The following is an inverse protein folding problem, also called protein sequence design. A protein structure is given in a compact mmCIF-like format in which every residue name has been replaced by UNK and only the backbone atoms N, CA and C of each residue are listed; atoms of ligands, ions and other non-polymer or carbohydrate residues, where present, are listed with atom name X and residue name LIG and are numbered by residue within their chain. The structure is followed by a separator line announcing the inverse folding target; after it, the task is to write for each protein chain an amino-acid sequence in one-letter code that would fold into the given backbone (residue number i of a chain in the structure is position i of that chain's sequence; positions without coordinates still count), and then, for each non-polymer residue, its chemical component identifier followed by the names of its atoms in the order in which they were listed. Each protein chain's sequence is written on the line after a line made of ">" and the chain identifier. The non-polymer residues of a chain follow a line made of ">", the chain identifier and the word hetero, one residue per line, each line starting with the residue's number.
data_IF_195255750989
#
_entry.id   IF_195255750989
#
_cell.length_a   1.000
_cell.length_b   1.000
_cell.length_c   1.000
_cell.angle_alpha   90.00
_cell.angle_beta   90.00
_cell.angle_gamma   90.00
#
_symmetry.space_group_name_H-M   'P 1'
#
loop_
_entity.id
_entity.type
_entity.pdbx_description
1 polymer ?
#
# COMPACT_ATOMS: atom_id res chain seq x y z
N UNK A 1 19.05 28.03 15.43
CA UNK A 1 17.94 27.34 16.08
C UNK A 1 16.70 26.63 15.66
N UNK A 2 15.36 27.65 15.25
CA UNK A 2 14.44 27.25 14.13
C UNK A 2 14.90 26.23 12.62
N UNK A 3 15.79 26.76 11.82
CA UNK A 3 16.56 26.07 10.73
C UNK A 3 17.34 24.94 10.88
N UNK A 4 17.93 24.92 12.29
CA UNK A 4 18.88 23.33 12.59
C UNK A 4 17.42 22.35 13.44
N UNK A 5 16.69 22.87 13.76
CA UNK A 5 15.96 21.78 14.08
C UNK A 5 15.00 21.52 12.99
N UNK A 6 14.65 22.42 12.19
CA UNK A 6 14.06 21.71 11.03
C UNK A 6 14.75 20.79 9.82
N UNK A 7 16.10 21.04 9.84
CA UNK A 7 17.00 20.46 9.30
C UNK A 7 17.35 19.24 9.86
N UNK A 8 17.32 19.26 11.08
CA UNK A 8 17.75 17.74 12.05
C UNK A 8 16.33 16.79 11.67
N UNK A 9 15.28 17.73 11.52
CA UNK A 9 13.87 17.23 11.71
C UNK A 9 13.60 16.43 9.84
N UNK A 10 14.32 17.27 9.38
CA UNK A 10 14.51 16.56 7.77
C UNK A 10 15.35 15.29 7.59
N UNK A 11 16.67 15.50 8.24
CA UNK A 11 17.81 14.51 8.25
C UNK A 11 17.20 12.96 9.34
N UNK A 12 16.60 13.09 10.50
CA UNK A 12 15.61 11.94 10.98
C UNK A 12 14.60 11.61 9.75
N UNK A 13 14.08 12.43 9.02
CA UNK A 13 13.10 11.91 8.32
C UNK A 13 13.84 11.21 7.01
N UNK A 14 15.05 11.45 6.82
CA UNK A 14 15.55 10.79 5.41
C UNK A 14 16.12 9.98 5.79
N UNK A 15 16.30 9.37 6.85
CA UNK A 15 16.95 8.14 7.87
C UNK A 15 16.12 7.10 8.06
N UNK A 16 14.61 7.68 8.58
CA UNK A 16 13.47 6.62 8.69
C UNK A 16 13.51 6.22 7.02
N UNK A 17 13.06 7.26 6.42
CA UNK A 17 12.24 7.11 4.75
C UNK A 17 13.44 5.67 4.36
N UNK A 18 14.89 6.26 4.71
CA UNK A 18 15.92 5.15 4.46
C UNK A 18 15.81 3.85 4.83
N UNK A 19 15.54 3.56 6.09
CA UNK A 19 15.06 2.29 6.61
C UNK A 19 14.06 1.93 6.19
N UNK A 20 12.99 2.44 5.69
CA UNK A 20 11.83 1.73 5.52
C UNK A 20 12.15 1.27 4.05
N UNK A 21 12.40 1.88 3.43
CA UNK A 21 12.79 1.95 1.64
C UNK A 21 13.31 0.43 1.66
N UNK A 22 14.51 0.19 2.26
CA UNK A 22 15.57 -0.77 1.82
C UNK A 22 15.06 -2.10 3.22
N UNK A 23 14.46 -2.11 4.09
CA UNK A 23 14.00 -3.25 4.70
C UNK A 23 12.45 -3.69 4.43
N UNK A 24 11.61 -2.65 3.83
CA UNK A 24 9.57 -2.93 3.74
C UNK A 24 10.14 -4.22 2.56
N UNK A 25 10.68 -4.05 1.30
CA UNK A 25 10.35 -5.40 0.21
C UNK A 25 10.98 -6.62 0.68
N UNK A 26 11.98 -6.64 1.10
CA UNK A 26 12.34 -7.98 1.88
C UNK A 26 11.81 -8.43 3.00
N UNK A 27 11.04 -7.72 3.85
CA UNK A 27 10.11 -8.06 5.00
C UNK A 27 8.92 -8.36 4.50
N UNK A 28 8.26 -7.95 3.35
CA UNK A 28 6.78 -8.46 2.77
C UNK A 28 7.16 -9.97 2.17
N UNK A 29 8.56 -9.79 1.45
CA UNK A 29 8.81 -10.92 0.62
C UNK A 29 9.07 -11.91 1.84
N UNK A 30 9.96 -11.86 2.64
CA UNK A 30 9.43 -13.02 3.88
C UNK A 30 8.43 -13.63 4.48
N UNK A 31 7.54 -12.50 4.67
CA UNK A 31 6.25 -12.56 5.33
C UNK A 31 5.53 -13.10 4.56
N UNK A 32 4.88 -12.87 3.20
CA UNK A 32 4.56 -13.85 2.37
C UNK A 32 5.10 -15.26 1.62
N UNK A 33 6.55 -15.71 2.37
CA UNK A 33 7.31 -17.08 1.64
C UNK A 33 6.65 -17.44 2.90
N UNK A 34 6.72 -16.82 4.44
CA UNK A 34 6.66 -17.92 5.47
C UNK A 34 4.94 -18.28 5.53
N UNK A 35 4.16 -17.51 5.37
CA UNK A 35 2.42 -17.57 5.11
C UNK A 35 1.82 -18.42 4.49
N UNK A 36 2.55 -18.30 3.29
CA UNK A 36 2.64 -19.08 1.75
C UNK A 36 2.84 -20.63 2.05
N UNK A 37 4.17 -20.87 2.83
CA UNK A 37 4.37 -22.43 3.19
C UNK A 37 3.62 -22.91 3.95
N UNK A 38 3.07 -22.23 5.18
CA UNK A 38 2.08 -22.92 6.00
C UNK A 38 0.64 -23.17 5.27
N UNK A 39 0.23 -22.04 4.85
CA UNK A 39 -0.75 -22.08 4.01
C UNK A 39 -1.01 -23.71 3.36
N UNK A 40 -0.05 -23.71 2.14
CA UNK A 40 0.44 -24.49 1.19
C UNK A 40 0.44 -26.35 2.18
N UNK A 41 0.47 -25.95 3.01
CA UNK A 41 0.79 -27.04 4.46
C UNK A 41 -0.68 -28.02 4.59
N UNK A 42 -0.83 -26.62 5.11
CA UNK A 42 -2.54 -27.14 5.68
C UNK A 42 -3.15 -27.48 4.33
N UNK A 43 -3.41 -27.13 3.20
CA UNK A 43 -3.98 -27.26 1.84
C UNK A 43 -3.92 -28.49 1.43
N UNK A 44 -2.06 -28.72 1.60
CA UNK A 44 -2.01 -30.27 1.34
C UNK A 44 -2.48 -31.41 2.03
N UNK A 45 -2.30 -30.92 3.70
CA UNK A 45 -3.17 -31.77 4.73
C UNK A 45 -4.40 -32.08 4.82
N UNK A 46 -5.58 -30.98 4.20
CA UNK A 46 -6.38 -30.98 3.80
C UNK A 46 -6.77 -31.88 2.83
N UNK A 47 -6.29 -31.60 1.36
CA UNK A 47 -6.37 -32.70 0.69
C UNK A 47 -5.98 -34.25 0.91
N UNK A 48 -5.33 -34.65 1.51
CA UNK A 48 -4.52 -35.66 2.40
C UNK A 48 -5.77 -36.01 3.00
N UNK A 49 -5.94 -35.31 4.00
CA UNK A 49 -7.67 -35.88 4.69
C UNK A 49 -8.49 -35.85 4.32
N UNK A 50 -8.55 -35.99 2.72
CA UNK A 50 -9.99 -36.52 1.77
C UNK A 50 -10.94 -35.38 1.77
N UNK A 51 -11.03 -34.25 2.33
CA UNK A 51 -11.77 -33.10 2.95
C UNK A 51 -11.71 -31.95 1.52
N UNK A 52 -10.69 -32.11 0.92
CA UNK A 52 -10.33 -31.34 -0.82
C UNK A 52 -10.60 -32.27 -1.77
N UNK A 53 -10.87 -31.88 -3.01
CA UNK A 53 -10.51 -32.72 -4.36
C UNK A 53 -8.67 -31.60 -4.64
N UNK A 54 -8.30 -33.06 -4.94
CA UNK A 54 -7.07 -32.61 -5.67
C UNK A 54 -6.94 -31.85 -6.92
N UNK A 55 -7.42 -31.04 -6.55
CA UNK A 55 -7.73 -30.41 -8.43
C UNK A 55 -8.41 -28.38 -8.22
N UNK A 56 -8.87 -28.36 -7.04
CA UNK A 56 -9.68 -27.31 -6.53
C UNK A 56 -8.48 -26.23 -6.19
N UNK A 57 -7.22 -26.09 -5.86
CA UNK A 57 -6.55 -25.03 -5.45
C UNK A 57 -5.00 -25.28 -5.89
N UNK A 58 -4.76 -24.01 -6.19
CA UNK A 58 -2.99 -24.02 -7.19
C UNK A 58 -2.48 -23.50 -6.22
N UNK A 59 -1.15 -23.19 -6.78
CA UNK A 59 -0.11 -22.75 -5.87
C UNK A 59 -0.18 -21.29 -5.73
N UNK A 60 -0.61 -20.85 -7.26
CA UNK A 60 -1.10 -19.49 -7.50
C UNK A 60 -1.58 -18.50 -6.34
N UNK A 61 -3.01 -19.29 -6.39
CA UNK A 61 -3.98 -19.02 -5.01
C UNK A 61 -3.41 -18.59 -3.85
N UNK A 62 -2.70 -20.02 -3.06
CA UNK A 62 -1.50 -19.86 -2.09
C UNK A 62 -0.54 -18.12 -2.38
N UNK A 63 -0.10 -17.89 -2.91
CA UNK A 63 0.63 -16.96 -3.44
C UNK A 63 -0.48 -15.52 -2.97
N UNK A 64 -1.26 -15.46 -3.74
CA UNK A 64 -1.97 -14.62 -3.82
C UNK A 64 -2.73 -14.31 -2.69
N UNK A 65 -2.89 -15.32 -1.67
CA UNK A 65 -3.51 -15.18 -0.36
C UNK A 65 -2.58 -14.44 0.50
N UNK A 66 -1.15 -15.21 0.52
CA UNK A 66 0.44 -14.38 1.04
C UNK A 66 0.21 -13.33 0.58
N UNK A 67 0.07 -12.53 -0.53
CA UNK A 67 0.41 -11.26 -0.78
C UNK A 67 -0.44 -10.09 -0.25
N UNK A 68 -1.80 -10.84 -0.41
CA UNK A 68 -2.98 -10.03 -0.15
C UNK A 68 -2.30 -10.16 1.74
N UNK A 69 -2.63 -10.74 2.47
CA UNK A 69 -2.69 -11.00 3.90
C UNK A 69 -0.56 -10.39 4.75
N UNK A 70 -0.27 -9.86 3.79
CA UNK A 70 1.12 -9.59 4.09
C UNK A 70 1.08 -8.22 4.01
N UNK A 71 -0.46 -7.25 3.67
CA UNK A 71 -1.08 -6.05 4.00
C UNK A 71 -0.90 -6.13 5.50
N UNK A 72 -0.90 -5.42 6.33
CA UNK A 72 -0.81 -4.57 7.75
C UNK A 72 -1.48 -3.17 7.97
N UNK A 73 -2.76 -3.11 8.32
CA UNK A 73 -3.32 -2.18 8.90
C UNK A 73 -2.87 -1.43 10.40
N UNK A 74 -1.71 -0.54 10.89
CA UNK A 74 -1.72 -0.79 11.90
C UNK A 74 -2.53 0.77 12.63
N UNK A 75 -4.20 0.72 12.56
CA UNK A 75 -4.57 2.08 12.62
C UNK A 75 -4.87 2.02 13.90
N UNK A 76 -5.36 0.81 14.73
CA UNK A 76 -5.69 0.63 16.23
C UNK A 76 -4.40 1.19 16.46
N UNK A 77 -2.96 0.67 16.42
CA UNK A 77 -1.94 0.80 17.19
C UNK A 77 -1.68 2.03 17.29
N UNK A 78 -1.27 3.14 16.15
CA UNK A 78 -1.19 4.44 15.79
C UNK A 78 -1.82 5.26 17.07
N UNK A 79 -3.69 4.86 16.85
CA UNK A 79 -4.04 5.74 17.78
C UNK A 79 -3.88 5.27 18.98
N UNK A 80 -3.17 4.61 19.95
CA UNK A 80 -2.81 3.85 21.21
C UNK A 80 -1.65 4.81 21.52
N UNK A 81 -0.84 4.97 20.51
CA UNK A 81 0.63 5.20 20.67
C UNK A 81 0.21 7.02 20.22
N UNK A 82 -0.79 7.12 19.42
CA UNK A 82 -1.01 8.33 19.77
C UNK A 82 -1.09 9.25 20.83
N UNK A 83 -2.30 8.33 21.73
CA UNK A 83 -2.58 8.70 23.06
C UNK A 83 -1.76 8.68 24.44
N UNK A 84 -0.81 7.78 23.70
CA UNK A 84 0.71 7.54 25.02
C UNK A 84 1.57 8.08 24.70
N UNK A 85 1.53 9.39 23.91
CA UNK A 85 2.42 10.46 23.64
C UNK A 85 4.06 10.10 23.18
N UNK A 86 3.75 9.03 22.76
CA UNK A 86 4.90 8.01 21.92
C UNK A 86 5.69 8.80 21.20
N UNK A 87 6.51 8.32 20.86
CA UNK A 87 8.06 9.17 19.78
C UNK A 87 7.26 9.59 18.57
N UNK A 88 7.26 10.65 17.80
CA UNK A 88 6.92 10.86 16.81
C UNK A 88 7.22 10.46 15.61
N UNK A 89 8.88 10.41 15.74
CA UNK A 89 10.03 9.13 14.89
C UNK A 89 9.47 7.94 14.15
N UNK A 90 8.93 6.98 15.88
CA UNK A 90 8.44 5.90 15.54
C UNK A 90 7.12 5.68 15.17
N UNK A 91 5.94 6.95 15.39
CA UNK A 91 4.77 6.77 14.85
C UNK A 91 4.87 7.06 12.85
N UNK A 92 5.73 7.55 12.49
CA UNK A 92 5.95 8.20 11.56
C UNK A 92 6.79 7.22 10.73
N UNK A 93 7.79 6.13 11.41
CA UNK A 93 8.20 5.10 10.95
C UNK A 93 7.11 3.75 10.30
N UNK A 94 6.33 3.67 11.90
CA UNK A 94 5.35 2.53 11.53
C UNK A 94 4.23 3.00 10.47
N UNK A 95 4.07 4.56 10.70
CA UNK A 95 2.71 4.35 9.46
C UNK A 95 3.62 4.35 8.15
N UNK A 96 4.93 4.42 8.18
CA UNK A 96 5.52 4.65 6.65
C UNK A 96 5.87 2.97 6.23
N UNK A 97 5.80 2.71 7.12
CA UNK A 97 6.03 0.97 6.19
C UNK A 97 4.95 0.04 6.20
N UNK A 98 3.45 0.75 6.96
CA UNK A 98 2.44 0.22 6.26
C UNK A 98 1.80 0.46 5.52
N UNK A 99 1.89 2.16 5.11
CA UNK A 99 1.35 2.44 4.06
C UNK A 99 2.71 2.12 2.42
N UNK A 100 3.82 1.92 2.52
CA UNK A 100 4.53 1.16 1.48
C UNK A 100 4.21 -0.44 1.38
N UNK A 101 4.02 -1.35 2.34
CA UNK A 101 3.70 -2.69 2.76
C UNK A 101 2.37 -2.61 2.30
N UNK A 102 1.17 -2.31 1.83
CA UNK A 102 -0.03 -2.20 1.15
C UNK A 102 0.17 -1.93 -0.19
N UNK A 103 0.94 -0.93 -0.37
CA UNK A 103 1.29 -0.71 -2.35
C UNK A 103 1.92 -1.62 -2.38
N UNK A 104 2.79 -2.30 -2.21
CA UNK A 104 3.77 -3.59 -2.29
C UNK A 104 3.23 -4.90 -2.64
N UNK A 105 2.37 -5.00 -1.54
CA UNK A 105 1.18 -5.57 -1.03
C UNK A 105 0.08 -6.23 -2.69
N UNK A 106 -0.10 -4.80 -3.05
CA UNK A 106 -1.42 -4.93 -4.09
C UNK A 106 -0.35 -5.34 -5.73
N UNK A 107 0.40 -4.79 -5.79
CA UNK A 107 0.93 -4.47 -7.14
C UNK A 107 2.05 -6.13 -6.84
N UNK A 108 1.96 -6.86 -5.80
CA UNK A 108 2.67 -8.24 -5.54
C UNK A 108 1.07 -9.25 -6.05
N UNK A 109 0.26 -8.71 -5.85
CA UNK A 109 -1.00 -9.87 -5.57
C UNK A 109 -1.38 -8.94 -6.99
N UNK A 110 -1.58 -8.01 -8.06
CA UNK A 110 -1.60 -7.93 -9.44
C UNK A 110 -0.93 -8.78 -10.42
N UNK A 111 0.79 -8.97 -9.56
CA UNK A 111 1.54 -9.30 -10.57
C UNK A 111 1.35 -10.57 -10.36
N UNK A 112 0.37 -10.95 -9.17
CA UNK A 112 0.50 -13.06 -9.19
C UNK A 112 -0.93 -13.05 -10.04
N UNK A 113 -1.59 -12.33 -10.34
CA UNK A 113 -2.79 -12.63 -11.05
C UNK A 113 -2.41 -12.39 -12.37
N UNK A 114 -2.03 -11.93 -12.57
CA UNK A 114 -1.55 -11.85 -14.49
C UNK A 114 -0.43 -13.05 -14.79
N UNK A 115 -0.01 -13.97 -13.56
CA UNK A 115 0.53 -15.06 -14.14
C UNK A 115 -0.18 -16.25 -14.16
N UNK A 116 -0.27 -16.47 -15.74
CA UNK A 116 -0.75 -17.54 -16.75
C UNK A 116 0.30 -18.58 -16.74
N UNK A 117 0.01 -19.83 -16.12
CA UNK A 117 1.28 -21.19 -16.60
C UNK A 117 0.99 -21.63 -18.58
N UNK A 118 1.14 -21.34 -19.13
CA UNK A 118 1.32 -21.61 -20.09
C UNK A 118 1.50 -23.24 -21.09
N UNK A 119 2.03 -23.80 -20.22
CA UNK A 119 1.88 -25.17 -20.39
C UNK A 119 2.25 -26.38 -19.69
N UNK A 120 1.96 -25.71 -17.84
CA UNK A 120 1.18 -26.75 -17.56
C UNK A 120 0.87 -26.17 -16.13
N UNK A 121 -0.48 -26.45 -15.24
CA UNK A 121 -0.99 -26.05 -13.90
C UNK A 121 0.07 -26.33 -12.93
N UNK A 122 0.73 -27.60 -13.12
CA UNK A 122 1.31 -28.03 -11.91
C UNK A 122 2.66 -28.31 -11.73
N UNK A 123 3.58 -27.66 -12.97
CA UNK A 123 4.97 -27.44 -12.80
C UNK A 123 5.17 -25.67 -12.69
N UNK A 124 5.92 -25.67 -11.20
CA UNK A 124 6.58 -24.07 -11.78
C UNK A 124 7.72 -23.97 -12.89
N UNK A 125 6.76 -23.17 -13.78
CA UNK A 125 7.66 -22.74 -14.40
C UNK A 125 8.85 -21.06 -14.56
N UNK A 126 9.71 -21.33 -14.48
CA UNK A 126 10.88 -20.12 -14.06
C UNK A 126 10.73 -19.34 -15.11
N UNK A 127 10.21 -19.44 -15.97
CA UNK A 127 10.20 -18.59 -17.14
C UNK A 127 8.82 -17.76 -16.57
N UNK A 128 7.75 -17.95 -16.20
CA UNK A 128 6.61 -17.16 -16.35
C UNK A 128 6.87 -16.34 -14.43
N UNK A 129 7.59 -17.45 -13.53
CA UNK A 129 7.96 -16.52 -12.56
C UNK A 129 8.86 -15.36 -12.66
N UNK A 130 9.91 -15.26 -13.16
CA UNK A 130 10.79 -14.12 -13.87
C UNK A 130 10.35 -13.25 -14.31
N UNK A 131 9.32 -13.63 -15.17
CA UNK A 131 8.12 -12.72 -15.76
C UNK A 131 7.52 -11.78 -14.99
N UNK A 132 6.97 -12.63 -14.48
CA UNK A 132 5.35 -11.64 -13.02
C UNK A 132 7.00 -11.21 -12.17
N UNK A 133 7.96 -11.28 -11.78
CA UNK A 133 9.10 -10.48 -11.21
C UNK A 133 9.39 -9.40 -12.02
N UNK A 134 9.55 -9.32 -13.20
CA UNK A 134 9.83 -8.19 -14.12
C UNK A 134 8.37 -7.38 -14.13
N UNK A 135 7.37 -7.86 -14.54
CA UNK A 135 6.10 -6.91 -14.60
C UNK A 135 5.94 -6.19 -12.77
N UNK A 136 6.44 -6.85 -12.00
CA UNK A 136 6.26 -6.15 -10.73
C UNK A 136 6.92 -5.00 -10.97
N UNK A 137 8.58 -5.39 -10.86
CA UNK A 137 9.52 -4.41 -10.98
C UNK A 137 9.06 -2.94 -12.00
N UNK A 138 8.17 -3.35 -13.23
CA UNK A 138 7.86 -2.52 -14.52
C UNK A 138 6.98 -1.64 -13.78
N UNK A 139 6.19 -1.97 -12.93
CA UNK A 139 4.76 -1.66 -12.54
C UNK A 139 5.43 -0.64 -11.30
N UNK A 140 5.97 -1.01 -10.45
CA UNK A 140 6.24 -0.57 -9.36
C UNK A 140 6.75 1.00 -9.87
N UNK A 141 8.43 0.52 -10.35
CA UNK A 141 9.00 1.61 -10.49
C UNK A 141 8.50 2.87 -12.04
N UNK A 142 7.40 1.93 -12.98
CA UNK A 142 6.84 2.89 -13.39
C UNK A 142 5.81 3.63 -12.81
N UNK A 143 4.95 3.25 -11.88
CA UNK A 143 4.31 4.06 -11.14
C UNK A 143 5.31 5.07 -10.22
N UNK A 144 6.19 4.52 -9.55
CA UNK A 144 7.34 5.37 -8.38
C UNK A 144 7.69 7.00 -9.78
N UNK A 145 7.83 6.60 -10.83
CA UNK A 145 8.83 7.61 -11.70
C UNK A 145 7.17 8.69 -12.17
N UNK A 146 6.37 7.81 -12.66
CA UNK A 146 5.21 8.94 -13.19
C UNK A 146 4.67 9.52 -11.72
N UNK A 147 4.12 8.75 -10.90
CA UNK A 147 3.90 9.96 -9.19
C UNK A 147 4.70 10.68 -9.07
N UNK A 148 5.95 10.42 -8.91
CA UNK A 148 7.33 11.53 -8.52
C UNK A 148 7.37 12.62 -9.45
N UNK A 149 7.47 12.40 -10.99
CA UNK A 149 6.76 13.41 -12.16
C UNK A 149 5.67 14.22 -12.09
N UNK A 150 4.60 14.05 -11.94
CA UNK A 150 3.58 14.80 -11.71
C UNK A 150 3.59 15.81 -10.51
N UNK A 151 3.89 15.06 -9.60
CA UNK A 151 4.24 15.79 -7.98
C UNK A 151 5.06 16.65 -7.92
N UNK A 152 6.05 16.65 -8.53
CA UNK A 152 6.76 17.82 -9.15
C UNK A 152 6.67 19.14 -10.19
N UNK A 153 5.98 18.39 -11.06
CA UNK A 153 5.16 19.02 -12.06
C UNK A 153 4.17 20.13 -11.33
N UNK A 154 3.16 19.85 -10.43
CA UNK A 154 2.54 20.34 -9.48
C UNK A 154 3.19 21.35 -8.57
N UNK A 155 4.07 21.07 -8.23
CA UNK A 155 5.29 21.81 -7.05
C UNK A 155 5.59 22.64 -8.07
N UNK A 156 6.23 22.67 -9.43
CA UNK A 156 6.71 23.64 -10.11
C UNK A 156 5.25 24.89 -10.43
N UNK A 157 3.98 24.37 -10.88
CA UNK A 157 3.35 25.34 -11.09
C UNK A 157 2.41 25.79 -9.41
N UNK A 158 2.87 25.37 -8.79
CA UNK A 158 2.40 26.24 -7.63
C UNK A 158 3.57 27.05 -7.31
N UNK A 159 4.80 26.99 -7.14
CA UNK A 159 5.57 28.16 -6.91
C UNK A 159 5.44 29.27 -8.08
N UNK A 160 5.27 28.78 -9.29
CA UNK A 160 4.93 29.97 -10.66
C UNK A 160 3.86 30.88 -10.22
N UNK A 161 2.60 30.42 -9.85
CA UNK A 161 1.66 30.72 -9.65
C UNK A 161 1.67 32.05 -8.03
N UNK A 162 2.36 31.78 -7.39
CA UNK A 162 2.63 32.43 -6.19
C UNK A 162 3.42 33.32 -6.38
N UNK A 163 4.17 33.45 -7.10
CA UNK A 163 5.46 34.80 -7.23
C UNK A 163 4.76 35.21 -8.12
N UNK A 164 3.88 35.55 -9.34
CA UNK A 164 3.10 36.27 -10.32
C UNK A 164 1.74 36.43 -10.16
N UNK A 165 1.21 36.99 -8.97
CA UNK A 165 0.20 36.83 -8.59
C UNK A 165 -0.93 38.09 -9.54
N UNK A 166 -0.55 38.79 -10.97
CA UNK A 166 -1.19 39.49 -11.57
C UNK A 166 -2.05 38.53 -13.00
N UNK A 167 -1.85 37.79 -12.60
CA UNK A 167 -2.16 36.94 -14.42
C UNK A 167 -2.58 35.53 -14.55
N UNK A 168 -3.17 35.15 -13.27
CA UNK A 168 -3.53 33.77 -13.19
C UNK A 168 -4.69 34.00 -12.29
N UNK A 169 -6.22 34.19 -12.65
CA UNK A 169 -7.02 34.10 -11.96
C UNK A 169 -7.30 32.70 -11.23
N UNK A 170 -7.78 33.00 -10.10
CA UNK A 170 -7.73 31.93 -9.02
C UNK A 170 -8.73 30.83 -9.47
N UNK A 171 -9.41 30.57 -10.39
CA UNK A 171 -10.55 29.72 -11.32
C UNK A 171 -9.56 28.67 -11.77
N UNK A 172 -8.60 28.39 -12.35
CA UNK A 172 -7.72 27.56 -13.04
C UNK A 172 -6.83 26.67 -12.12
N UNK A 173 -6.96 26.96 -10.73
CA UNK A 173 -5.96 26.33 -9.92
C UNK A 173 -6.82 25.09 -9.53
N UNK A 174 -7.68 25.13 -8.83
CA UNK A 174 -8.42 23.78 -9.20
C UNK A 174 -8.81 22.88 -10.24
N UNK A 175 -8.56 23.52 -11.68
CA UNK A 175 -9.20 22.72 -12.79
C UNK A 175 -7.64 22.29 -12.93
N UNK A 176 -6.40 22.61 -13.34
CA UNK A 176 -5.06 22.15 -13.34
C UNK A 176 -5.18 21.00 -12.72
N UNK A 177 -5.25 21.09 -11.15
CA UNK A 177 -4.96 19.96 -10.24
C UNK A 177 -6.36 18.73 -10.44
N UNK A 178 -7.22 18.74 -10.97
CA UNK A 178 -8.74 17.90 -11.08
C UNK A 178 -7.78 17.19 -12.35
N UNK A 179 -7.61 17.98 -13.19
CA UNK A 179 -6.95 17.50 -14.89
C UNK A 179 -5.82 16.57 -14.51
N UNK A 180 -4.94 16.91 -14.01
CA UNK A 180 -3.59 15.79 -13.82
C UNK A 180 -4.05 15.17 -12.89
N UNK A 181 -4.86 14.74 -11.72
CA UNK A 181 -5.00 14.20 -10.91
C UNK A 181 -5.63 12.85 -11.69
N UNK A 182 -7.02 13.27 -12.63
CA UNK A 182 -7.42 12.05 -13.21
C UNK A 182 -6.76 11.30 -14.31
N UNK A 183 -5.21 11.17 -14.46
CA UNK A 183 -4.40 10.59 -15.23
C UNK A 183 -3.89 9.70 -14.33
N UNK A 184 -3.69 10.09 -13.17
CA UNK A 184 -3.15 8.36 -12.32
C UNK A 184 -3.95 7.45 -11.83
N UNK A 185 -4.36 6.25 -13.13
CA UNK A 185 -4.72 5.02 -13.08
C UNK A 185 -4.31 4.23 -12.17
N UNK A 186 -3.12 4.62 -11.29
CA UNK A 186 -2.56 3.65 -10.40
C UNK A 186 -2.55 4.10 -9.23
N UNK A 187 -2.74 2.99 -7.54
CA UNK A 187 -3.05 3.34 -6.92
C UNK A 187 -1.50 3.70 -5.84
N UNK A 188 -0.63 2.91 -6.82
CA UNK A 188 0.96 3.36 -6.26
C UNK A 188 1.59 4.58 -6.63
N UNK A 189 0.86 5.24 -7.99
CA UNK A 189 1.39 6.14 -8.52
C UNK A 189 0.89 7.38 -7.72
N UNK A 190 -0.09 6.85 -7.17
CA UNK A 190 -1.56 8.44 -6.77
C UNK A 190 -0.29 7.81 -5.30
N UNK A 191 0.21 7.18 -4.58
CA UNK A 191 0.96 7.11 -3.20
C UNK A 191 2.33 7.63 -3.46
N UNK A 192 3.34 7.47 -4.36
CA UNK A 192 4.42 8.78 -5.02
C UNK A 192 3.69 10.06 -5.01
N UNK A 193 2.73 9.81 -5.48
CA UNK A 193 2.48 11.62 -5.99
C UNK A 193 2.25 11.96 -4.33
N UNK A 194 1.41 11.61 -3.66
CA UNK A 194 1.29 12.04 -2.21
C UNK A 194 2.75 12.43 -1.49
N UNK A 195 3.33 11.67 -1.22
CA UNK A 195 4.51 11.40 -0.37
C UNK A 195 5.27 12.84 -0.87
N UNK A 196 4.98 12.53 -2.37
CA UNK A 196 6.52 13.92 -3.27
C UNK A 196 5.67 14.96 -3.32
N UNK A 197 4.30 15.24 -2.82
CA UNK A 197 3.46 16.36 -2.68
C UNK A 197 3.44 16.58 -1.05
N UNK A 198 3.97 16.45 -0.50
CA UNK A 198 4.02 16.53 1.00
C UNK A 198 5.29 17.32 1.34
N UNK A 199 6.30 16.76 0.53
CA UNK A 199 7.58 17.08 0.50
C UNK A 199 7.58 18.34 -0.41
N UNK A 200 7.10 18.47 -1.24
CA UNK A 200 7.32 20.12 -2.03
C UNK A 200 6.47 21.07 -2.04
N UNK A 201 5.03 20.44 -2.34
CA UNK A 201 3.74 21.47 -2.46
C UNK A 201 3.04 21.52 -0.85
N UNK A 202 3.55 20.84 0.16
CA UNK A 202 3.35 21.34 1.56
C UNK A 202 3.99 22.64 1.86
N UNK A 203 4.92 22.70 1.56
CA UNK A 203 6.39 23.55 2.26
C UNK A 203 5.99 25.45 1.66
N UNK A 204 4.95 24.88 0.18
CA UNK A 204 4.57 26.09 -0.40
C UNK A 204 3.01 26.88 -0.10
N UNK A 205 2.35 26.11 0.63
CA UNK A 205 1.24 26.27 1.40
C UNK A 205 1.39 27.27 2.24
N UNK A 206 0.74 28.54 2.49
CA UNK A 206 -0.08 29.33 3.92
C UNK A 206 -0.04 28.59 5.31
N UNK A 207 0.19 28.95 6.46
CA UNK A 207 0.24 28.08 7.32
C UNK A 207 -1.34 28.00 7.80
N UNK A 208 -2.66 28.83 7.21
CA UNK A 208 -3.99 28.18 7.31
C UNK A 208 -4.75 27.06 6.45
N UNK A 209 -3.70 27.31 5.07
CA UNK A 209 -4.19 26.74 3.91
C UNK A 209 -3.20 25.07 4.64
N UNK A 210 -2.26 24.94 5.49
CA UNK A 210 -1.79 23.49 6.02
C UNK A 210 -2.61 22.83 6.86
N UNK A 211 -3.02 23.85 7.98
CA UNK A 211 -3.97 23.20 8.73
C UNK A 211 -5.53 23.01 8.02
N UNK A 212 -5.78 23.74 7.14
CA UNK A 212 -7.06 23.42 6.48
C UNK A 212 -7.12 21.76 5.61
N UNK A 213 -6.07 21.70 4.92
CA UNK A 213 -5.58 20.67 4.35
C UNK A 213 -5.50 19.68 5.54
N UNK A 214 -4.95 19.55 6.17
CA UNK A 214 -4.59 18.51 7.33
C UNK A 214 -5.80 17.93 7.93
N UNK A 215 -6.72 19.16 8.00
CA UNK A 215 -8.18 18.55 8.81
C UNK A 215 -9.28 17.60 7.75
N UNK A 216 -9.00 18.41 6.61
CA UNK A 216 -10.01 17.96 5.39
C UNK A 216 -9.12 16.52 5.35
N UNK A 217 -7.89 16.16 5.06
CA UNK A 217 -7.56 14.88 4.90
C UNK A 217 -7.70 13.60 5.86
N UNK A 218 -7.77 14.32 7.30
CA UNK A 218 -8.40 13.58 8.47
C UNK A 218 -9.78 13.21 8.41
N UNK A 219 -10.77 13.82 8.18
CA UNK A 219 -11.36 14.08 8.03
C UNK A 219 -12.11 13.04 6.87
N UNK A 220 -11.89 13.13 5.51
CA UNK A 220 -11.79 11.61 4.75
C UNK A 220 -11.13 10.67 5.00
N UNK A 221 -10.11 10.58 5.92
CA UNK A 221 -9.56 9.13 6.16
C UNK A 221 -10.57 8.18 7.14
N UNK A 222 -10.76 8.94 7.93
CA UNK A 222 -12.07 8.72 8.69
C UNK A 222 -13.42 8.42 8.24
N UNK A 223 -14.16 9.34 7.20
CA UNK A 223 -14.93 8.34 6.07
C UNK A 223 -14.51 7.38 5.58
N UNK A 224 -13.62 7.42 5.14
CA UNK A 224 -13.12 5.96 3.82
C UNK A 224 -12.79 5.22 4.55
N UNK A 225 -12.41 4.95 6.16
CA UNK A 225 -12.18 3.76 6.95
C UNK A 225 -13.58 3.29 7.56
N UNK A 226 -14.25 4.24 8.14
CA UNK A 226 -16.04 3.80 7.99
C UNK A 226 -16.40 3.02 7.07
N UNK A 227 -16.75 3.39 5.74
CA UNK A 227 -17.08 2.83 4.53
C UNK A 227 -15.74 1.77 4.18
N UNK A 228 -15.02 1.20 4.46
CA UNK A 228 -14.55 0.07 4.12
C UNK A 228 -15.15 -0.79 5.18
N UNK A 229 -14.68 -0.69 6.11
CA UNK A 229 -15.87 -1.37 7.61
C UNK A 229 -16.58 -1.58 7.25
N UNK A 230 -17.38 -1.23 6.64
CA UNK A 230 -19.12 -1.05 6.70
C UNK A 230 -18.88 -1.91 5.68
N UNK A 231 -18.49 -1.86 4.59
CA UNK A 231 -18.16 -2.51 3.35
C UNK A 231 -18.10 -4.10 3.48
N UNK A 232 -17.11 -4.56 4.07
CA UNK A 232 -16.56 -6.00 4.84
C UNK A 232 -17.22 -6.06 5.52
N UNK A 233 -18.26 -5.58 6.46
CA UNK A 233 -19.51 -6.39 6.92
C UNK A 233 -20.33 -6.79 6.18
N UNK A 234 -20.84 -6.16 5.10
CA UNK A 234 -22.00 -7.19 4.34
C UNK A 234 -21.44 -7.44 3.48
N UNK A 235 -20.28 -7.58 2.84
CA UNK A 235 -19.67 -8.52 2.10
C UNK A 235 -20.01 -9.84 2.49
N UNK A 236 -20.14 -10.02 3.98
CA UNK A 236 -20.26 -11.44 4.82
C UNK A 236 -21.57 -11.81 4.68
N UNK A 237 -22.88 -10.76 4.50
CA UNK A 237 -24.00 -11.24 4.36
C UNK A 237 -24.49 -11.36 2.83
N UNK A 238 -23.55 -10.85 1.91
CA UNK A 238 -24.25 -10.55 0.60
C UNK A 238 -23.96 -11.42 -0.44
N UNK A 239 -22.73 -11.97 -0.05
CA UNK A 239 -22.50 -13.19 -1.59
C UNK A 239 -22.61 -14.72 -0.83
N UNK A 240 -23.44 -15.42 -0.99
CA UNK A 240 -24.66 -16.22 -0.78
C UNK A 240 -24.09 -17.52 -0.79
N UNK A 241 -22.77 -17.54 -1.73
CA UNK A 241 -21.98 -19.06 -1.88
C UNK A 241 -20.84 -18.86 -1.47
N UNK A 242 -20.92 -18.68 -0.01
CA UNK A 242 -19.39 -19.31 0.93
C UNK A 242 -19.68 -20.61 1.04
N UNK A 243 -18.59 -21.24 0.75
CA UNK A 243 -18.45 -22.50 0.86
C UNK A 243 -17.26 -22.62 2.48
N UNK A 244 -18.26 -22.51 3.66
CA UNK A 244 -17.49 -22.34 4.92
C UNK A 244 -16.43 -23.48 5.33
N UNK A 245 -15.67 -23.54 5.41
CA UNK A 245 -14.96 -24.73 5.91
C UNK A 245 -13.99 -24.20 6.86
N UNK A 246 -14.41 -24.72 8.27
CA UNK A 246 -13.74 -24.54 9.61
C UNK A 246 -12.38 -24.47 9.21
N UNK A 247 -11.76 -26.03 8.89
CA UNK A 247 -10.56 -26.01 8.80
C UNK A 247 -9.71 -25.50 7.96
N UNK A 248 -9.73 -24.70 6.91
CA UNK A 248 -9.44 -23.76 5.64
C UNK A 248 -8.92 -21.92 6.41
N UNK A 249 -9.99 -21.96 7.19
CA UNK A 249 -10.00 -20.83 8.33
C UNK A 249 -9.05 -20.97 9.25
N UNK A 250 -9.08 -21.56 10.27
CA UNK A 250 -8.56 -22.43 11.04
C UNK A 250 -6.82 -22.34 10.78
N UNK A 251 -6.61 -22.80 9.53
CA UNK A 251 -5.69 -23.05 9.11
C UNK A 251 -4.53 -21.34 8.44
N UNK A 252 -5.87 -20.53 7.84
CA UNK A 252 -5.64 -19.14 8.05
C UNK A 252 -5.20 -18.59 8.94
N UNK A 253 -5.88 -18.64 10.24
CA UNK A 253 -5.75 -17.94 11.38
C UNK A 253 -4.49 -18.59 12.07
N UNK A 254 -3.75 -19.94 12.27
CA UNK A 254 -2.71 -19.99 12.09
C UNK A 254 -1.40 -19.97 11.64
N UNK A 255 -1.87 -19.69 9.93
CA UNK A 255 -0.76 -18.91 9.00
C UNK A 255 -0.12 -17.53 9.15
N UNK A 256 -1.66 -16.53 9.85
CA UNK A 256 -1.37 -15.64 10.23
C UNK A 256 -0.51 -15.60 11.17
N UNK A 257 -1.17 -15.84 12.96
CA UNK A 257 -0.34 -16.07 13.79
C UNK A 257 1.33 -16.56 13.74
N UNK A 258 1.54 -17.29 13.40
CA UNK A 258 3.19 -18.46 12.77
C UNK A 258 3.54 -17.03 11.83
N UNK A 259 2.75 -16.39 11.44
CA UNK A 259 3.36 -15.27 9.67
C UNK A 259 4.22 -14.23 10.44
N UNK A 260 3.43 -13.42 11.96
CA UNK A 260 4.61 -12.37 12.35
C UNK A 260 5.24 -12.48 13.22
#
# INVERSE_FOLDING_TARGET
>A
MREERSREQERKKGKCLGSVRSHQPAKTEKDVQKERLIMYGFVKAMVHAGQLKSGDFHFTDCLFFGSLMSATDPVTVLAIFHELHVDPDLYTLLFGESVLNDAVAIVLTYSISIYSPKENPNAFDTAAFFQSVGNFLGIFAGSFAMGSAYAVVTALISFVTVWKPGQCRAANKHEVFRRLNSLLSSIVAVLFCGVTQAHYTYNNLSSDSKLRTKQLFEFMNFLAENVIFCYMGLALFTFQNHIFNALFILGAFVSFEEGK
#
